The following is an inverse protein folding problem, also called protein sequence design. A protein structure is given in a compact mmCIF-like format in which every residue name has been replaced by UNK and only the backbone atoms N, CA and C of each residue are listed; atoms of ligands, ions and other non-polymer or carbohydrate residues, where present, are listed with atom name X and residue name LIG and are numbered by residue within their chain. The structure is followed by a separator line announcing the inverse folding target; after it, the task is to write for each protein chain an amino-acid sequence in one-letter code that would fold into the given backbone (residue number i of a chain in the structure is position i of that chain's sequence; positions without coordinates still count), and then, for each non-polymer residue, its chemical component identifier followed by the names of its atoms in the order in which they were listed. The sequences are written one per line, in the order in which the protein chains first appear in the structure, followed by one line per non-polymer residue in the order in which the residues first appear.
data_IF_672640696679
#
_entry.id   IF_672640696679
#
_cell.length_a   1.000
_cell.length_b   1.000
_cell.length_c   1.000
_cell.angle_alpha   90.00
_cell.angle_beta   90.00
_cell.angle_gamma   90.00
#
_symmetry.space_group_name_H-M   'P 1'
#
loop_
_entity.id
_entity.type
_entity.pdbx_description
1 polymer ?
#
# COMPACT_ATOMS: atom_id res chain seq x y z
N UNK A 1 8.94 3.85 -14.88
CA UNK A 1 7.42 4.20 -15.16
C UNK A 1 6.84 4.76 -16.26
N UNK A 2 7.06 6.13 -16.22
CA UNK A 2 6.66 7.29 -17.16
C UNK A 2 7.31 6.77 -18.69
N UNK A 3 8.26 6.19 -18.80
CA UNK A 3 9.10 5.55 -20.12
C UNK A 3 8.41 4.67 -20.70
N UNK A 4 7.82 3.60 -19.80
CA UNK A 4 6.72 2.54 -19.86
C UNK A 4 5.14 3.32 -20.85
N UNK A 5 4.95 3.89 -20.17
CA UNK A 5 3.39 4.91 -20.83
C UNK A 5 3.67 5.53 -22.05
N UNK A 6 4.90 5.62 -22.07
CA UNK A 6 5.46 6.77 -23.45
C UNK A 6 5.62 5.56 -24.63
N UNK A 7 5.72 4.55 -24.21
CA UNK A 7 6.07 3.69 -25.41
C UNK A 7 4.40 2.45 -25.44
N UNK A 8 3.80 2.50 -24.50
CA UNK A 8 2.41 1.74 -24.41
C UNK A 8 1.20 2.73 -24.77
N UNK A 9 1.23 3.84 -24.79
CA UNK A 9 -0.02 4.35 -25.53
C UNK A 9 1.16 5.50 -26.19
N UNK A 10 1.78 4.94 -27.73
CA UNK A 10 2.31 5.61 -28.49
C UNK A 10 2.51 7.23 -28.87
N UNK A 11 3.40 7.99 -27.77
CA UNK A 11 3.33 9.23 -27.84
C UNK A 11 3.81 10.07 -28.33
N UNK A 12 3.92 9.42 -30.34
CA UNK A 12 4.32 10.00 -31.04
C UNK A 12 4.48 11.52 -31.58
N UNK A 13 3.07 12.05 -31.48
CA UNK A 13 2.23 12.73 -31.07
C UNK A 13 2.26 13.66 -30.22
N UNK A 14 2.71 13.71 -29.08
CA UNK A 14 2.36 14.55 -28.04
C UNK A 14 2.46 15.64 -28.39
N UNK A 15 1.81 16.89 -28.03
CA UNK A 15 1.32 17.90 -28.08
C UNK A 15 1.77 18.41 -26.32
N UNK A 16 2.19 19.58 -26.20
CA UNK A 16 2.25 19.87 -24.51
C UNK A 16 1.01 20.19 -23.73
N UNK A 17 0.60 19.51 -22.45
CA UNK A 17 -0.43 20.33 -22.23
C UNK A 17 -0.29 21.65 -21.39
N UNK A 18 0.78 21.88 -21.20
CA UNK A 18 1.09 23.27 -20.71
C UNK A 18 0.58 23.65 -19.19
N UNK A 19 0.56 22.61 -18.43
CA UNK A 19 -0.29 22.75 -16.99
C UNK A 19 0.27 23.84 -16.29
N UNK A 20 -0.23 25.03 -16.09
CA UNK A 20 0.49 25.46 -15.48
C UNK A 20 1.10 24.84 -13.80
N UNK A 21 2.19 25.34 -13.53
CA UNK A 21 3.00 24.83 -12.26
C UNK A 21 2.30 25.64 -10.78
N UNK A 22 2.08 26.76 -10.77
CA UNK A 22 1.21 27.59 -10.19
C UNK A 22 -0.37 27.12 -9.94
N UNK A 23 -0.99 26.75 -11.05
CA UNK A 23 -2.12 25.41 -10.76
C UNK A 23 -1.95 24.54 -9.77
N UNK A 24 -1.10 23.96 -9.84
CA UNK A 24 -0.59 22.43 -9.14
C UNK A 24 0.01 22.89 -7.70
N UNK A 25 0.35 23.92 -7.46
CA UNK A 25 0.89 24.08 -6.16
C UNK A 25 -0.12 24.44 -5.52
N UNK A 26 -0.82 25.34 -5.57
CA UNK A 26 -2.19 25.74 -5.02
C UNK A 26 -2.93 24.89 -4.80
N UNK A 27 -2.84 23.52 -5.52
CA UNK A 27 -4.02 23.09 -5.13
C UNK A 27 -3.42 21.92 -3.55
N UNK A 28 -1.65 21.80 -4.52
CA UNK A 28 -0.97 21.01 -3.04
C UNK A 28 -0.18 21.84 -1.66
N UNK A 29 -0.95 23.13 -1.65
CA UNK A 29 -0.01 23.87 -0.51
C UNK A 29 0.02 23.51 0.49
N UNK A 30 -0.34 22.48 1.03
CA UNK A 30 -0.28 21.51 2.47
C UNK A 30 0.63 20.43 2.11
N UNK A 31 1.46 20.19 1.19
CA UNK A 31 2.46 19.18 1.07
C UNK A 31 3.65 19.87 0.05
N UNK A 32 5.30 19.68 0.76
CA UNK A 32 6.01 20.53 0.11
C UNK A 32 6.19 18.87 -1.58
N UNK A 33 5.35 19.36 -2.83
CA UNK A 33 5.85 18.42 -3.77
C UNK A 33 6.57 19.01 -4.70
N UNK A 34 7.67 18.25 -5.12
CA UNK A 34 8.13 18.76 -6.43
C UNK A 34 7.68 18.91 -7.38
N UNK A 35 7.25 20.05 -8.28
CA UNK A 35 7.07 19.79 -9.69
C UNK A 35 7.77 20.56 -10.75
N UNK A 36 7.97 19.51 -11.63
CA UNK A 36 9.00 19.51 -12.55
C UNK A 36 8.81 20.91 -13.63
N UNK A 37 9.99 21.38 -14.10
CA UNK A 37 9.43 22.08 -14.46
C UNK A 37 9.79 21.52 -16.08
N UNK A 38 8.85 22.21 -17.64
CA UNK A 38 8.80 21.75 -18.57
C UNK A 38 9.42 22.28 -19.01
N UNK A 39 10.75 22.30 -19.66
CA UNK A 39 11.48 22.92 -20.74
C UNK A 39 11.68 21.78 -22.29
N UNK A 40 11.55 22.35 -22.88
CA UNK A 40 10.57 22.03 -24.11
C UNK A 40 12.12 21.71 -25.44
N UNK A 41 13.07 22.07 -24.83
CA UNK A 41 14.59 21.89 -25.29
C UNK A 41 15.15 20.52 -24.79
N UNK A 42 14.66 20.04 -24.13
CA UNK A 42 15.23 18.74 -23.52
C UNK A 42 14.28 17.35 -24.03
N UNK A 43 14.72 16.46 -23.87
CA UNK A 43 13.70 15.05 -24.50
C UNK A 43 13.31 14.47 -23.28
N UNK A 44 13.51 14.61 -22.21
CA UNK A 44 12.88 14.55 -20.46
C UNK A 44 11.39 15.37 -20.52
N UNK A 45 10.94 16.34 -21.47
CA UNK A 45 10.14 17.49 -21.21
C UNK A 45 8.57 16.61 -21.56
N UNK A 46 8.36 15.17 -22.21
CA UNK A 46 7.25 14.78 -22.24
C UNK A 46 7.07 13.82 -20.66
N UNK A 47 8.06 13.63 -20.35
CA UNK A 47 8.53 12.88 -19.38
C UNK A 47 7.46 13.57 -18.32
N UNK A 48 8.15 15.50 -18.58
CA UNK A 48 7.55 15.70 -16.97
C UNK A 48 5.81 16.21 -16.89
N UNK A 49 6.01 16.33 -18.25
CA UNK A 49 3.96 16.83 -19.03
C UNK A 49 3.17 15.77 -18.38
N UNK A 50 3.51 14.79 -18.75
CA UNK A 50 2.70 13.31 -17.96
C UNK A 50 2.80 13.49 -16.77
N UNK A 51 4.15 13.64 -15.87
CA UNK A 51 4.12 13.89 -14.49
C UNK A 51 3.10 15.22 -14.26
N UNK A 52 2.98 15.81 -14.74
CA UNK A 52 2.10 17.11 -14.47
C UNK A 52 0.87 16.63 -14.88
N UNK A 53 0.45 16.19 -15.82
CA UNK A 53 -1.01 15.46 -15.80
C UNK A 53 -1.43 14.55 -15.05
N UNK A 54 -0.54 13.30 -14.35
CA UNK A 54 -0.45 13.02 -13.21
C UNK A 54 -1.26 13.67 -11.88
N UNK A 55 0.01 14.64 -11.66
CA UNK A 55 -0.64 15.64 -10.60
C UNK A 55 -1.83 15.78 -10.78
N UNK A 56 -2.14 16.80 -11.97
CA UNK A 56 -3.40 17.18 -12.07
C UNK A 56 -4.79 16.39 -11.88
N UNK A 57 -4.69 15.31 -12.61
CA UNK A 57 -6.06 14.57 -12.51
C UNK A 57 -5.71 13.46 -11.27
N UNK A 58 -4.80 13.42 -9.97
CA UNK A 58 -4.47 13.43 -8.71
C UNK A 58 -5.98 14.09 -7.85
N UNK A 59 -5.80 15.39 -8.77
CA UNK A 59 -6.21 16.47 -8.04
C UNK A 59 -7.94 16.62 -7.70
N UNK A 60 -8.49 16.07 -8.34
CA UNK A 60 -9.66 15.99 -8.42
C UNK A 60 -10.41 14.53 -8.64
N UNK A 61 -12.13 14.20 -8.07
CA UNK A 61 -12.52 13.03 -7.73
C UNK A 61 -13.22 12.18 -8.95
N UNK A 62 -13.30 12.70 -10.42
CA UNK A 62 -13.48 12.34 -11.23
C UNK A 62 -12.45 12.38 -12.79
N UNK A 63 -12.72 11.37 -13.64
CA UNK A 63 -12.24 11.96 -14.81
C UNK A 63 -13.05 13.14 -15.56
N UNK A 64 -14.33 13.15 -14.86
CA UNK A 64 -15.02 13.82 -15.92
C UNK A 64 -14.74 15.38 -15.22
N UNK A 65 -14.23 15.46 -14.05
CA UNK A 65 -13.77 16.51 -13.65
C UNK A 65 -12.56 17.41 -14.54
N UNK A 66 -11.66 16.26 -14.50
CA UNK A 66 -10.13 16.32 -14.70
C UNK A 66 -10.46 16.55 -16.61
N UNK A 67 -11.64 16.28 -17.12
CA UNK A 67 -11.59 16.41 -18.62
C UNK A 67 -12.75 17.95 -18.88
N UNK A 68 -13.66 18.30 -17.61
CA UNK A 68 -14.02 20.07 -17.70
C UNK A 68 -12.80 20.25 -17.24
N UNK A 69 -11.93 21.00 -16.37
CA UNK A 69 -11.37 21.58 -15.85
C UNK A 69 -10.38 21.44 -17.60
N UNK A 70 -9.69 20.81 -17.96
CA UNK A 70 -9.12 21.22 -19.65
C UNK A 70 -9.72 21.66 -20.58
N UNK A 71 -11.30 21.50 -20.45
CA UNK A 71 -12.36 22.06 -21.17
C UNK A 71 -12.54 23.83 -20.97
N UNK A 72 -12.35 24.39 -19.53
CA UNK A 72 -12.65 25.43 -18.91
C UNK A 72 -11.18 26.68 -18.98
N UNK A 73 -9.52 25.53 -18.62
CA UNK A 73 -8.91 26.31 -18.63
C UNK A 73 -7.60 26.09 -19.45
N UNK A 74 -7.97 25.40 -20.79
CA UNK A 74 -7.06 25.05 -21.77
C UNK A 74 -7.85 25.22 -22.79
N UNK A 75 -7.29 25.80 -23.76
CA UNK A 75 -7.56 26.28 -25.32
C UNK A 75 -7.34 24.66 -26.01
N UNK A 76 -6.56 23.49 -25.35
CA UNK A 76 -6.10 22.72 -25.80
C UNK A 76 -6.81 21.39 -26.23
N UNK A 77 -7.30 20.62 -27.40
CA UNK A 77 -7.97 19.45 -27.59
C UNK A 77 -6.97 18.24 -27.62
N UNK A 78 -7.42 17.85 -26.13
CA UNK A 78 -6.99 16.59 -25.32
C UNK A 78 -6.89 15.39 -26.71
N UNK A 79 -5.64 14.84 -27.56
CA UNK A 79 -5.49 13.72 -28.18
C UNK A 79 -5.43 12.50 -27.50
N UNK A 80 -5.54 11.18 -28.33
CA UNK A 80 -6.31 9.93 -27.91
C UNK A 80 -5.16 9.52 -26.25
N UNK A 81 -4.07 9.96 -27.02
CA UNK A 81 -3.15 9.68 -25.84
C UNK A 81 -3.46 10.37 -24.50
N UNK A 82 -3.28 11.23 -24.37
CA UNK A 82 -3.96 12.42 -23.53
C UNK A 82 -4.92 11.57 -22.59
N UNK A 83 -5.90 11.77 -23.35
CA UNK A 83 -7.12 10.34 -23.13
C UNK A 83 -7.11 9.44 -21.94
N UNK A 84 -6.37 8.64 -22.53
CA UNK A 84 -6.01 7.26 -21.94
C UNK A 84 -5.34 7.34 -21.12
N UNK A 85 -4.04 7.92 -20.66
CA UNK A 85 -3.48 8.73 -19.27
C UNK A 85 -4.16 9.35 -18.19
N UNK A 86 -5.37 10.34 -19.28
CA UNK A 86 -6.36 10.71 -18.31
C UNK A 86 -7.01 9.66 -17.31
N UNK A 87 -7.78 8.56 -18.39
CA UNK A 87 -8.31 7.79 -17.79
C UNK A 87 -7.49 6.58 -16.79
N UNK A 88 -5.96 6.61 -17.28
CA UNK A 88 -5.40 5.60 -16.28
C UNK A 88 -5.06 6.64 -14.69
N UNK A 89 -5.21 7.80 -14.62
CA UNK A 89 -4.64 8.72 -13.53
C UNK A 89 -5.51 9.09 -13.01
N UNK A 90 -7.50 9.26 -13.62
CA UNK A 90 -8.22 9.96 -12.72
C UNK A 90 -8.42 9.21 -11.55
N UNK A 91 -9.09 9.53 -10.81
CA UNK A 91 -9.56 8.52 -9.33
C UNK A 91 -10.78 7.43 -10.03
N UNK A 92 -10.65 6.32 -10.04
CA UNK A 92 -11.70 5.44 -10.22
C UNK A 92 -12.24 4.89 -8.63
N UNK A 93 -13.08 5.48 -8.37
CA UNK A 93 -14.25 4.84 -7.28
C UNK A 93 -14.28 3.74 -6.95
N UNK A 94 -14.36 3.32 -8.04
CA UNK A 94 -14.61 1.42 -8.49
C UNK A 94 -13.34 0.74 -7.87
N UNK A 95 -11.61 1.79 -7.69
CA UNK A 95 -11.06 0.26 -6.87
C UNK A 95 -10.85 0.63 -6.00
N UNK A 96 -10.76 2.11 -5.23
CA UNK A 96 -11.35 2.28 -3.67
C UNK A 96 -12.52 1.30 -3.11
N UNK A 97 -13.35 0.54 -3.26
CA UNK A 97 -13.94 -0.26 -3.09
C UNK A 97 -12.89 -1.64 -2.53
N UNK A 98 -12.33 -1.46 -3.60
CA UNK A 98 -11.24 -3.13 -3.67
C UNK A 98 -9.93 -2.84 -3.09
N UNK A 99 -9.76 -1.65 -2.26
CA UNK A 99 -8.27 -0.95 -1.50
C UNK A 99 -8.62 -2.09 -0.47
N UNK A 100 -7.75 -2.50 0.01
CA UNK A 100 -7.44 -3.00 1.50
C UNK A 100 -7.85 -2.59 2.17
N UNK A 101 -7.21 -1.32 2.12
CA UNK A 101 -7.37 -0.31 3.47
C UNK A 101 -8.43 -0.01 3.76
N UNK A 102 -9.44 0.33 2.78
CA UNK A 102 -10.77 0.68 3.22
C UNK A 102 -11.46 -0.45 3.23
N UNK A 103 -11.18 -1.84 3.08
CA UNK A 103 -11.38 -3.10 3.51
C UNK A 103 -11.28 -2.98 5.16
N UNK A 104 -9.88 -3.03 5.35
CA UNK A 104 -9.42 -2.78 6.74
C UNK A 104 -10.44 -2.20 7.82
N UNK A 105 -10.47 -1.00 7.01
CA UNK A 105 -11.33 0.04 7.91
C UNK A 105 -12.75 -0.27 8.15
N UNK A 106 -13.32 -1.24 7.76
CA UNK A 106 -14.63 -1.79 8.23
C UNK A 106 -15.24 -2.65 8.54
N UNK A 107 -13.55 -3.23 9.05
CA UNK A 107 -13.53 -4.43 9.83
C UNK A 107 -13.46 -4.17 11.63
N UNK A 108 -14.27 -5.40 11.95
CA UNK A 108 -14.19 -5.06 13.56
C UNK A 108 -13.11 -5.51 14.35
N UNK A 109 -12.61 -5.51 15.71
CA UNK A 109 -11.72 -5.71 16.04
C UNK A 109 -11.12 -7.09 16.31
N UNK A 110 -11.66 -8.12 16.16
CA UNK A 110 -11.74 -9.84 16.43
C UNK A 110 -11.22 -10.26 14.85
N UNK A 111 -11.97 -9.43 13.58
CA UNK A 111 -11.29 -10.06 11.91
C UNK A 111 -10.10 -9.40 12.14
N UNK A 112 -10.12 -7.93 12.24
CA UNK A 112 -8.54 -7.59 12.48
C UNK A 112 -7.43 -8.48 12.92
N UNK A 113 -7.68 -8.62 14.40
CA UNK A 113 -6.37 -9.90 15.44
C UNK A 113 -6.38 -10.80 14.64
N UNK A 114 -7.55 -11.62 14.08
CA UNK A 114 -7.49 -12.91 13.64
C UNK A 114 -6.45 -12.74 12.04
N UNK A 115 -6.71 -11.21 11.23
CA UNK A 115 -6.36 -11.10 9.95
C UNK A 115 -4.75 -10.81 10.04
N UNK A 116 -4.48 -9.81 11.09
CA UNK A 116 -2.63 -9.69 11.76
C UNK A 116 -2.24 -10.65 11.87
N UNK A 117 -2.51 -11.94 12.40
CA UNK A 117 -1.86 -12.86 12.31
C UNK A 117 -1.41 -13.84 11.26
N UNK A 118 -2.31 -13.82 10.59
CA UNK A 118 -2.34 -14.54 8.93
C UNK A 118 -1.63 -13.15 8.19
N UNK A 119 -1.60 -12.73 8.09
CA UNK A 119 -0.78 -11.61 7.47
C UNK A 119 0.89 -11.80 7.78
N UNK A 120 1.12 -11.44 9.25
CA UNK A 120 2.31 -11.76 9.51
C UNK A 120 3.20 -13.53 9.64
N UNK A 121 2.17 -14.00 9.23
CA UNK A 121 2.76 -15.26 9.49
C UNK A 121 2.96 -15.46 7.71
N UNK A 122 1.93 -14.83 6.89
CA UNK A 122 2.57 -14.82 5.67
C UNK A 122 3.74 -13.70 5.16
N UNK A 123 4.16 -13.11 6.07
CA UNK A 123 5.10 -12.23 5.73
C UNK A 123 6.68 -13.06 6.05
N UNK A 124 6.53 -13.43 7.28
CA UNK A 124 7.87 -14.95 7.47
C UNK A 124 7.95 -15.99 6.54
N UNK A 125 6.97 -16.05 5.73
CA UNK A 125 7.05 -17.21 4.50
C UNK A 125 8.07 -16.30 3.24
N UNK A 126 7.87 -15.38 3.47
CA UNK A 126 8.48 -14.42 2.48
C UNK A 126 10.04 -13.99 3.07
N UNK A 127 10.11 -13.43 4.34
CA UNK A 127 11.21 -13.30 5.09
C UNK A 127 12.69 -14.57 4.69
N UNK A 128 13.52 -14.01 4.20
CA UNK A 128 14.18 -15.17 3.58
C UNK A 128 14.56 -16.29 4.83
N UNK A 129 14.61 -17.61 4.45
CA UNK A 129 14.68 -18.16 5.97
C UNK A 129 16.02 -18.95 5.83
N UNK A 130 16.90 -18.65 6.33
CA UNK A 130 17.69 -20.07 6.90
C UNK A 130 17.13 -20.71 7.82
N UNK A 131 16.43 -22.27 7.09
CA UNK A 131 15.23 -22.41 7.63
C UNK A 131 15.51 -23.16 9.05
N UNK A 132 16.97 -22.98 9.74
CA UNK A 132 17.59 -23.98 10.53
C UNK A 132 17.26 -23.21 11.63
N UNK A 133 16.70 -22.21 12.25
CA UNK A 133 16.42 -21.41 13.64
C UNK A 133 14.79 -21.05 13.61
N UNK A 134 14.32 -21.72 14.95
CA UNK A 134 13.18 -21.04 15.39
C UNK A 134 13.28 -19.52 15.45
N UNK A 135 12.61 -18.71 14.38
CA UNK A 135 12.74 -17.36 14.89
C UNK A 135 12.07 -17.03 16.10
N UNK A 136 12.28 -16.16 17.15
CA UNK A 136 11.37 -15.66 17.77
C UNK A 136 10.14 -14.88 17.34
N UNK A 137 10.32 -14.56 16.07
CA UNK A 137 9.05 -14.14 15.97
C UNK A 137 7.73 -15.17 15.18
N UNK A 138 8.48 -16.38 14.58
CA UNK A 138 7.05 -17.33 14.54
C UNK A 138 7.30 -17.86 16.15
N UNK A 139 7.56 -17.50 17.27
CA UNK A 139 7.17 -18.13 18.57
C UNK A 139 6.22 -17.11 19.06
N UNK A 140 6.07 -15.91 18.71
CA UNK A 140 5.50 -15.14 19.27
C UNK A 140 4.06 -15.40 18.63
N UNK A 141 3.61 -15.18 17.05
CA UNK A 141 2.74 -15.96 16.14
C UNK A 141 1.96 -16.95 16.83
N UNK A 142 2.49 -18.20 17.25
CA UNK A 142 2.29 -19.41 17.66
C UNK A 142 1.30 -19.16 18.95
N UNK A 143 1.93 -18.28 19.55
CA UNK A 143 1.33 -17.62 21.33
C UNK A 143 0.35 -16.49 20.84
N UNK A 144 0.37 -15.99 19.89
CA UNK A 144 -0.45 -15.15 19.75
C UNK A 144 -1.74 -15.66 19.29
N UNK A 145 -1.57 -16.69 17.83
CA UNK A 145 -2.70 -17.90 17.95
C UNK A 145 -3.72 -18.23 18.49
N UNK A 146 -2.87 -18.93 19.82
CA UNK A 146 -3.53 -19.18 21.23
C UNK A 146 -4.30 -18.31 21.77
N UNK A 147 -3.68 -17.07 22.08
CA UNK A 147 -4.06 -16.20 22.75
C UNK A 147 -5.66 -15.21 22.26
N UNK A 148 -5.84 -15.22 20.84
CA UNK A 148 -6.77 -14.88 19.89
C UNK A 148 -8.20 -15.83 19.82
N UNK A 149 -7.47 -17.24 19.70
CA UNK A 149 -8.47 -18.05 19.70
C UNK A 149 -9.58 -18.13 20.63
N UNK A 150 -9.11 -17.97 21.96
CA UNK A 150 -9.70 -17.86 23.21
C UNK A 150 -10.37 -16.82 24.09
N UNK A 151 -10.33 -16.06 22.96
CA UNK A 151 -10.59 -14.30 23.72
C UNK A 151 -11.94 -13.85 23.57
N UNK A 152 -12.46 -13.57 24.56
CA UNK A 152 -13.87 -12.85 24.79
C UNK A 152 -13.77 -11.41 24.90
N UNK A 153 -13.88 -10.99 23.32
CA UNK A 153 -13.76 -9.31 23.04
C UNK A 153 -14.11 -8.60 23.91
N UNK A 154 -15.89 -8.78 24.57
CA UNK A 154 -16.79 -8.42 25.39
C UNK A 154 -15.90 -7.88 26.64
N UNK A 155 -14.87 -8.78 27.58
CA UNK A 155 -14.41 -8.61 28.69
C UNK A 155 -13.14 -7.77 28.42
N UNK A 156 -12.65 -7.19 27.32
CA UNK A 156 -11.73 -6.52 27.17
C UNK A 156 -11.88 -4.98 27.77
N UNK A 157 -10.66 -4.31 28.50
CA UNK A 157 -10.61 -2.84 28.53
C UNK A 157 -10.10 -2.15 27.29
N UNK A 158 -10.51 -1.19 26.75
CA UNK A 158 -9.75 -0.25 25.64
C UNK A 158 -8.64 0.51 26.02
N UNK A 159 -7.28 -0.09 25.69
CA UNK A 159 -6.10 0.77 26.45
C UNK A 159 -5.19 1.63 24.96
N UNK A 160 -4.91 2.55 24.83
CA UNK A 160 -4.29 3.43 23.77
C UNK A 160 -2.81 3.38 24.02
N UNK A 161 -2.45 2.76 25.27
CA UNK A 161 -0.55 2.82 25.44
C UNK A 161 -0.22 1.40 24.86
N UNK A 162 0.32 1.58 24.00
CA UNK A 162 1.46 0.51 23.22
C UNK A 162 2.52 0.61 23.67
N UNK A 163 3.34 -0.16 24.72
CA UNK A 163 4.50 -0.01 25.73
C UNK A 163 4.98 -0.64 25.17
N UNK A 164 6.50 -0.37 23.64
CA UNK A 164 7.48 -0.76 23.59
C UNK A 164 8.29 -1.41 24.33
N UNK A 165 8.02 -2.69 25.17
CA UNK A 165 9.79 -3.01 25.84
C UNK A 165 10.09 -4.20 24.33
N UNK A 166 10.95 -3.20 23.77
CA UNK A 166 12.23 -4.25 22.55
C UNK A 166 13.63 -3.82 23.38
N UNK A 167 14.63 -4.81 23.42
CA UNK A 167 15.68 -4.81 23.28
C UNK A 167 15.98 -4.15 22.36
N UNK A 168 17.02 -3.13 22.19
CA UNK A 168 17.15 -1.78 21.20
C UNK A 168 16.49 -2.60 19.52
N UNK A 169 15.69 -1.68 19.12
CA UNK A 169 15.57 -1.27 17.44
C UNK A 169 16.59 -1.59 17.27
N UNK A 170 17.35 -3.01 16.10
CA UNK A 170 18.25 -2.48 15.34
C UNK A 170 18.36 -1.52 14.57
N UNK A 171 16.80 -1.53 13.67
CA UNK A 171 17.28 -0.06 12.77
C UNK A 171 15.65 0.39 13.01
N UNK A 172 15.26 1.88 12.40
CA UNK A 172 14.17 2.51 12.54
C UNK A 172 13.48 1.55 10.98
N UNK A 173 14.06 1.56 10.12
CA UNK A 173 13.70 1.09 8.79
C UNK A 173 12.72 -0.70 8.87
N UNK A 174 13.38 -1.38 10.34
CA UNK A 174 12.86 -2.62 10.08
C UNK A 174 11.36 -2.59 10.42
N UNK A 175 11.15 -3.68 9.69
CA UNK A 175 9.64 -4.04 9.43
C UNK A 175 9.37 -4.94 10.97
N UNK A 176 10.01 -5.62 11.27
CA UNK A 176 10.74 -6.48 12.61
C UNK A 176 9.10 -5.88 13.70
N UNK A 177 9.62 -4.51 13.73
CA UNK A 177 8.75 -3.96 14.73
C UNK A 177 7.47 -4.18 15.26
N UNK A 178 6.59 -4.27 13.71
CA UNK A 178 5.34 -4.68 13.66
C UNK A 178 4.94 -6.08 14.78
N UNK A 179 5.81 -7.16 14.78
CA UNK A 179 5.79 -8.13 15.15
C UNK A 179 5.76 -8.07 16.64
N UNK A 180 6.52 -7.38 17.42
CA UNK A 180 6.92 -6.85 18.52
C UNK A 180 5.57 -6.12 18.83
N UNK A 181 4.70 -4.93 18.35
CA UNK A 181 4.03 -4.07 18.59
C UNK A 181 2.99 -5.50 18.68
N UNK A 182 2.58 -6.33 17.77
CA UNK A 182 1.40 -7.39 17.85
C UNK A 182 1.64 -8.21 19.69
N UNK A 183 2.90 -8.82 19.45
CA UNK A 183 3.25 -9.36 20.94
C UNK A 183 3.22 -8.79 22.11
N UNK A 184 3.42 -7.37 21.73
CA UNK A 184 2.74 -6.80 23.03
C UNK A 184 0.87 -6.70 23.11
N UNK A 185 0.65 -6.38 22.07
CA UNK A 185 -1.14 -6.55 22.20
C UNK A 185 -1.38 -7.77 22.56
N UNK A 186 -1.09 -8.60 22.02
CA UNK A 186 -1.27 -10.07 22.76
C UNK A 186 -0.96 -10.25 23.93
N UNK A 187 0.01 -9.71 24.53
CA UNK A 187 0.23 -9.52 26.04
C UNK A 187 -0.76 -8.53 26.88
N UNK A 188 -1.32 -7.63 26.45
CA UNK A 188 -2.30 -7.08 26.62
C UNK A 188 -3.46 -7.73 26.92
N UNK A 189 -4.03 -8.12 25.74
CA UNK A 189 -5.13 -9.19 25.84
C UNK A 189 -5.42 -10.21 26.74
N UNK A 190 -4.10 -11.13 26.89
CA UNK A 190 -3.62 -11.46 28.08
C UNK A 190 -4.15 -11.43 29.81
N UNK A 191 -4.00 -9.65 29.92
CA UNK A 191 -3.91 -9.11 30.49
C UNK A 191 -5.55 -8.11 30.99
N UNK A 192 -6.35 -8.93 30.20
CA UNK A 192 -7.73 -8.67 29.97
C UNK A 192 -8.28 -6.83 29.59
N UNK A 193 -6.99 -6.56 28.84
CA UNK A 193 -7.02 -5.21 27.75
C UNK A 193 -6.90 -5.20 26.42
N UNK A 194 -7.01 -4.42 25.51
CA UNK A 194 -7.11 -4.39 24.19
C UNK A 194 -6.35 -3.13 23.28
N UNK A 195 -5.61 -2.60 22.88
CA UNK A 195 -5.04 -1.93 22.13
C UNK A 195 -6.26 -1.59 20.98
N UNK A 196 -6.66 0.16 21.35
CA UNK A 196 -7.51 0.76 20.65
C UNK A 196 -7.64 0.85 18.80
N UNK A 197 -6.46 0.92 18.10
CA UNK A 197 -6.08 1.09 17.21
C UNK A 197 -5.36 0.16 16.36
N UNK A 198 -6.32 -1.24 16.48
CA UNK A 198 -5.98 -2.51 15.76
C UNK A 198 -6.05 -1.63 14.08
N UNK A 199 -6.48 -0.76 13.35
CA UNK A 199 -6.69 -0.88 12.44
C UNK A 199 -5.21 -0.42 11.83
N UNK A 200 -4.92 0.70 12.41
CA UNK A 200 -3.38 1.28 12.11
C UNK A 200 -2.64 -0.66 12.11
N UNK A 201 -2.50 -1.13 13.12
CA UNK A 201 -1.59 -2.09 13.11
C UNK A 201 -1.62 -3.22 12.22
N UNK A 202 -3.25 -3.40 11.61
CA UNK A 202 -3.19 -4.26 10.38
C UNK A 202 -2.96 -3.82 9.15
N UNK A 203 -2.77 -2.05 8.76
CA UNK A 203 -2.26 -1.75 7.35
C UNK A 203 -1.18 -1.87 7.63
N UNK A 204 -0.30 -1.66 8.83
CA UNK A 204 1.20 -1.98 8.81
C UNK A 204 1.44 -3.34 8.63
N UNK A 205 0.87 -4.14 9.05
CA UNK A 205 1.08 -5.76 8.90
C UNK A 205 0.80 -6.04 7.26
N UNK A 206 0.17 -5.57 7.00
CA UNK A 206 0.03 -5.19 5.25
C UNK A 206 1.08 -5.14 4.60
N UNK A 207 1.73 -4.10 5.32
CA UNK A 207 3.05 -3.33 4.83
C UNK A 207 4.41 -4.10 4.98
N UNK A 208 3.94 -4.48 6.49
CA UNK A 208 5.35 -5.61 6.66
C UNK A 208 5.42 -7.25 5.56
N UNK A 209 4.03 -7.41 4.84
CA UNK A 209 4.22 -8.46 3.73
C UNK A 209 4.94 -7.98 2.60
N UNK A 210 4.85 -6.74 2.30
CA UNK A 210 4.99 -6.52 0.96
C UNK A 210 6.42 -5.85 1.45
N UNK A 211 6.77 -5.73 2.46
CA UNK A 211 8.53 -5.44 2.74
C UNK A 211 9.32 -6.84 2.75
N UNK A 212 8.77 -7.46 2.89
CA UNK A 212 9.07 -8.88 3.35
C UNK A 212 9.45 -9.24 1.90
N UNK A 213 8.79 -9.46 1.12
CA UNK A 213 8.53 -9.89 -0.51
C UNK A 213 9.39 -9.05 -1.20
N UNK A 214 9.53 -7.32 -1.05
CA UNK A 214 10.76 -6.59 -2.07
C UNK A 214 12.06 -6.99 -1.15
N UNK A 215 12.17 -7.16 -0.11
CA UNK A 215 13.49 -7.82 0.91
C UNK A 215 13.93 -9.16 0.21
N UNK A 216 13.30 -10.31 0.16
CA UNK A 216 13.62 -11.64 -0.31
C UNK A 216 14.06 -11.24 -1.90
N UNK A 217 13.15 -10.43 -2.56
CA UNK A 217 13.57 -10.52 -4.15
C UNK A 217 14.77 -9.71 -4.01
N UNK A 218 14.81 -8.41 -3.38
CA UNK A 218 16.26 -8.09 -3.51
C UNK A 218 17.37 -9.08 -3.37
N UNK A 219 17.55 -9.27 -1.88
CA UNK A 219 18.40 -10.82 -2.17
C UNK A 219 18.29 -11.50 -3.11
N UNK A 220 17.70 -12.27 -3.78
CA UNK A 220 17.26 -13.23 -4.84
C UNK A 220 17.90 -12.01 -5.60
N UNK A 221 17.79 -11.04 -6.19
CA UNK A 221 17.55 -10.40 -7.54
C UNK A 221 19.45 -10.13 -7.71
N UNK A 222 20.48 -10.25 -6.35
CA UNK A 222 21.64 -10.22 -6.85
C UNK A 222 22.13 -12.06 -7.13
N UNK A 223 21.48 -12.56 -7.64
CA UNK A 223 21.19 -13.87 -7.83
C UNK A 223 20.98 -14.38 -9.24
N UNK A 224 19.90 -13.73 -9.67
CA UNK A 224 18.91 -13.12 -11.05
C UNK A 224 19.56 -12.28 -11.99
N UNK A 225 19.29 -12.79 -13.43
CA UNK A 225 19.97 -12.05 -14.94
C UNK A 225 18.66 -11.18 -15.00
N UNK A 226 17.39 -10.69 -14.38
CA UNK A 226 16.60 -9.72 -14.67
C UNK A 226 17.27 -8.45 -14.98
N UNK A 227 16.90 -7.83 -16.21
CA UNK A 227 16.91 -6.41 -16.02
C UNK A 227 15.73 -5.40 -15.07
N UNK A 228 16.00 -4.29 -14.66
CA UNK A 228 15.55 -3.66 -13.56
C UNK A 228 13.88 -3.57 -14.00
N UNK A 229 13.95 -3.30 -14.83
CA UNK A 229 12.66 -2.82 -15.55
C UNK A 229 11.55 -4.43 -15.43
N UNK A 230 12.29 -5.88 -15.79
CA UNK A 230 11.88 -6.70 -14.99
C UNK A 230 11.69 -7.46 -14.14
N UNK A 231 12.39 -6.83 -13.16
CA UNK A 231 12.53 -7.26 -11.45
C UNK A 231 11.35 -6.03 -11.05
N UNK A 232 11.48 -4.99 -10.87
CA UNK A 232 9.99 -4.18 -10.77
C UNK A 232 8.28 -4.67 -11.28
N UNK A 233 8.58 -4.75 -12.30
CA UNK A 233 7.57 -6.30 -13.03
C UNK A 233 7.08 -6.97 -12.08
N UNK A 234 8.07 -7.70 -11.91
CA UNK A 234 8.25 -9.23 -11.01
C UNK A 234 7.92 -8.90 -9.85
N UNK A 235 8.28 -7.95 -9.09
CA UNK A 235 7.41 -7.02 -7.70
C UNK A 235 6.31 -6.95 -7.62
N UNK A 236 5.72 -6.21 -8.53
CA UNK A 236 4.60 -6.05 -8.33
C UNK A 236 3.57 -6.76 -8.74
N UNK A 237 4.06 -7.85 -9.59
CA UNK A 237 2.87 -8.71 -9.80
C UNK A 237 2.75 -9.75 -8.78
N UNK A 238 3.88 -10.45 -7.84
CA UNK A 238 3.65 -10.83 -6.44
C UNK A 238 3.10 -10.05 -5.24
N UNK A 239 3.47 -8.52 -5.60
CA UNK A 239 2.17 -7.63 -4.43
C UNK A 239 1.23 -7.63 -5.02
N UNK A 240 1.16 -7.80 -6.28
CA UNK A 240 -0.65 -7.81 -6.51
C UNK A 240 -1.32 -9.15 -6.14
N UNK A 241 -0.70 -10.23 -6.23
CA UNK A 241 -0.90 -11.73 -5.93
C UNK A 241 -1.11 -12.18 -4.34
N UNK A 242 -0.61 -11.19 -4.10
CA UNK A 242 -0.20 -10.99 -2.62
C UNK A 242 -1.36 -10.17 -1.68
N UNK A 243 -1.86 -9.40 -2.16
CA UNK A 243 -2.42 -8.45 -2.00
C UNK A 243 -3.96 -8.77 -2.14
N UNK A 244 -4.19 -9.48 -3.35
CA UNK A 244 -5.39 -9.99 -3.82
C UNK A 244 -5.60 -11.55 -2.64
N UNK A 245 -4.82 -11.86 -2.59
CA UNK A 245 -4.69 -13.17 -1.40
C UNK A 245 -5.25 -12.62 0.27
N UNK A 246 -5.00 -11.43 0.53
CA UNK A 246 -5.16 -10.85 1.40
C UNK A 246 -6.56 -10.50 2.06
N UNK A 247 -7.00 -10.05 0.25
CA UNK A 247 -8.36 -9.18 0.15
C UNK A 247 -9.44 -10.60 0.51
N UNK A 248 -9.03 -11.82 0.15
CA UNK A 248 -9.89 -12.92 0.26
C UNK A 248 -9.72 -13.48 1.74
N UNK A 249 -8.94 -13.46 1.93
CA UNK A 249 -8.56 -13.99 3.56
C UNK A 249 -9.12 -12.96 4.84
N UNK A 250 -9.14 -11.93 4.31
CA UNK A 250 -9.98 -10.63 5.17
C UNK A 250 -11.29 -10.66 4.71
N UNK A 251 -12.19 -11.28 3.54
CA UNK A 251 -13.42 -11.33 3.49
C UNK A 251 -13.62 -12.98 3.89
N UNK A 252 -12.57 -13.81 3.85
CA UNK A 252 -13.26 -15.33 4.46
C UNK A 252 -13.39 -14.99 6.18
N UNK A 253 -12.44 -14.66 7.22
CA UNK A 253 -12.62 -14.05 8.46
C UNK A 253 -14.35 -13.34 8.51
N UNK A 254 -14.60 -12.28 7.83
CA UNK A 254 -15.74 -11.46 7.93
C UNK A 254 -17.01 -12.11 8.03
N UNK A 255 -16.78 -13.32 6.56
CA UNK A 255 -17.93 -13.91 6.53
C UNK A 255 -18.06 -15.32 7.48
N UNK A 256 -17.31 -15.75 8.26
CA UNK A 256 -17.25 -17.00 9.16
C UNK A 256 -17.98 -16.71 10.86
N UNK A 257 -18.44 -15.15 11.26
CA UNK A 257 -19.19 -14.98 12.02
C UNK A 257 -20.97 -15.07 11.43
N UNK A 258 -20.80 -14.44 10.72
CA UNK A 258 -22.46 -14.67 9.95
C UNK A 258 -23.25 -15.58 10.06
N UNK A 259 -22.71 -16.91 9.70
CA UNK A 259 -23.33 -18.54 9.93
C UNK A 259 -23.55 -18.61 10.89
N UNK A 260 -22.99 -17.94 12.53
CA UNK A 260 -22.67 -18.51 13.78
C UNK A 260 -24.04 -18.18 14.56
N UNK A 261 -24.95 -17.01 13.99
CA UNK A 261 -26.33 -16.62 14.58
C UNK A 261 -27.23 -17.46 14.13
#
# INVERSE_FOLDING_TARGET
MVGELITKYNVSDWFYLNIDKQTLLKRYDWINIYIPDINLNYPWAVINDIERLFYLCISFDSKSEVLKWFSENSELVLIESHIKLVDLFSYQKIELKNNIDYQIEECNNTTLLNFITLILERSLLWYSPEPTWPSSLYSYLVKARKIINHIDMTKLKPTNDLVLKGEDLFDSTDYTHVFYKFKNICNQIDKGEIYSDLTTITKQAHLTLITSIRLNLEYQHNTTKLTEIEYERKIDDIIKRETNWCLRQLNMISKTKHNKT
#
